data_IF_307675201996
#
_entry.id   IF_307675201996
#
_cell.length_a   1.000
_cell.length_b   1.000
_cell.length_c   1.000
_cell.angle_alpha   90.00
_cell.angle_beta   90.00
_cell.angle_gamma   90.00
#
_symmetry.space_group_name_H-M   'P 1'
#
loop_
_entity.id
_entity.type
_entity.pdbx_description
1 polymer ?
#
# COMPACT_ATOMS: atom_id res chain seq x y z
N UNK A 1 14.82 11.76 -8.00
CA UNK A 1 15.75 11.55 -7.17
C UNK A 1 15.45 12.50 -6.00
N UNK A 2 15.41 13.52 -5.98
CA UNK A 2 15.37 14.46 -4.63
C UNK A 2 13.95 14.49 -3.58
N UNK A 3 12.70 14.28 -4.52
CA UNK A 3 11.43 14.33 -3.57
C UNK A 3 11.45 12.61 -2.74
N UNK A 4 11.86 11.78 -3.64
CA UNK A 4 12.11 10.31 -3.14
C UNK A 4 13.03 10.35 -1.81
N UNK A 5 14.53 11.18 -1.41
CA UNK A 5 14.91 11.47 -0.60
C UNK A 5 15.02 12.04 0.65
N UNK A 6 13.78 13.49 0.20
CA UNK A 6 12.75 13.43 1.43
C UNK A 6 11.92 12.82 2.07
N UNK A 7 11.29 12.01 1.35
CA UNK A 7 10.01 11.56 1.80
C UNK A 7 10.35 10.46 3.02
N UNK A 8 11.67 9.93 2.25
CA UNK A 8 12.31 8.71 3.22
C UNK A 8 12.98 8.90 4.27
N UNK A 9 13.71 10.37 4.63
CA UNK A 9 14.32 10.89 5.53
C UNK A 9 13.28 11.29 6.37
N UNK A 10 13.38 11.57 7.87
CA UNK A 10 12.84 11.82 9.11
C UNK A 10 12.17 13.17 9.20
N UNK A 11 13.43 14.48 8.21
CA UNK A 11 13.07 15.26 8.05
C UNK A 11 11.63 16.26 7.66
N UNK A 12 10.66 15.31 6.95
CA UNK A 12 9.07 15.71 6.89
C UNK A 12 8.19 14.85 7.69
N UNK A 13 9.03 14.42 9.02
CA UNK A 13 8.29 14.19 10.18
C UNK A 13 8.41 14.45 11.36
N UNK A 14 8.82 15.49 11.32
CA UNK A 14 9.17 16.81 12.47
C UNK A 14 7.35 16.87 13.25
N UNK A 15 8.11 16.58 14.31
CA UNK A 15 6.46 16.18 15.40
C UNK A 15 5.42 15.21 14.83
N UNK A 16 5.96 14.44 13.80
CA UNK A 16 4.69 13.49 13.43
C UNK A 16 5.11 11.48 13.92
N UNK A 17 4.46 11.10 14.11
CA UNK A 17 4.71 9.57 13.76
C UNK A 17 4.45 9.36 12.36
N UNK A 18 5.26 8.95 11.55
CA UNK A 18 4.71 8.00 9.83
C UNK A 18 5.30 7.36 10.01
N UNK A 19 4.65 6.21 10.67
CA UNK A 19 4.88 4.51 10.45
C UNK A 19 4.62 3.92 8.64
N UNK A 20 5.21 3.33 8.52
CA UNK A 20 5.40 2.59 7.22
C UNK A 20 4.51 1.64 7.30
N UNK A 21 3.24 1.45 6.21
CA UNK A 21 2.18 0.37 6.21
C UNK A 21 2.33 -0.49 5.24
N UNK A 22 3.13 -0.33 4.28
CA UNK A 22 2.69 -1.62 3.03
C UNK A 22 4.62 -2.08 3.04
N UNK A 23 5.37 -1.11 3.47
CA UNK A 23 6.88 -1.56 3.66
C UNK A 23 6.87 -2.70 4.84
N UNK A 24 6.22 -2.80 5.76
CA UNK A 24 6.29 -3.95 6.58
C UNK A 24 5.86 -5.47 5.57
N UNK A 25 5.01 -5.32 4.95
CA UNK A 25 4.14 -6.38 4.16
C UNK A 25 5.56 -6.74 3.04
N UNK A 26 6.08 -5.91 2.43
CA UNK A 26 6.62 -6.03 0.84
C UNK A 26 8.59 -6.72 1.61
N UNK A 27 8.17 -6.09 2.57
CA UNK A 27 10.06 -6.23 3.37
C UNK A 27 10.38 -8.08 3.52
N UNK A 28 8.95 -8.74 4.30
CA UNK A 28 8.56 -10.26 3.81
C UNK A 28 8.32 -10.54 2.41
N UNK A 29 8.01 -10.15 1.48
CA UNK A 29 7.42 -10.26 0.22
C UNK A 29 9.53 -10.40 -0.55
N UNK A 30 10.29 -9.61 -0.56
CA UNK A 30 11.95 -9.64 -0.66
C UNK A 30 12.26 -10.60 -0.01
N UNK A 31 12.04 -10.55 1.68
CA UNK A 31 12.89 -11.46 2.23
C UNK A 31 12.60 -13.26 1.90
N UNK A 32 11.49 -13.80 1.32
CA UNK A 32 11.77 -14.91 1.04
C UNK A 32 11.52 -15.07 -0.41
N UNK A 33 11.22 -14.00 -1.17
CA UNK A 33 11.42 -14.44 -2.61
C UNK A 33 12.08 -13.08 -3.83
N UNK A 34 13.06 -12.62 -2.99
CA UNK A 34 13.87 -12.20 -3.56
C UNK A 34 13.20 -11.49 -5.08
N UNK A 35 12.47 -10.83 -4.51
CA UNK A 35 11.73 -9.76 -5.79
C UNK A 35 12.22 -8.16 -5.97
N UNK A 36 11.84 -7.59 -6.48
CA UNK A 36 12.43 -6.00 -6.08
C UNK A 36 11.48 -5.35 -5.67
N UNK A 37 12.02 -4.26 -4.72
CA UNK A 37 11.64 -3.50 -3.49
C UNK A 37 9.93 -3.31 -4.23
N UNK A 38 10.89 -2.37 -5.07
CA UNK A 38 9.56 -1.37 -5.65
C UNK A 38 8.44 -2.18 -6.57
N UNK A 39 8.46 -3.12 -7.03
CA UNK A 39 7.62 -4.32 -7.71
C UNK A 39 6.71 -4.62 -6.19
N UNK A 40 7.04 -4.70 -4.98
CA UNK A 40 6.43 -5.45 -4.06
C UNK A 40 5.23 -4.29 -3.59
N UNK A 41 6.05 -3.27 -3.76
CA UNK A 41 5.23 -1.86 -2.94
C UNK A 41 4.36 -1.53 -4.18
N UNK A 42 4.34 -1.61 -5.56
CA UNK A 42 3.96 -1.42 -6.16
C UNK A 42 2.02 -2.37 -6.39
N UNK A 43 2.83 -3.54 -6.15
CA UNK A 43 1.65 -4.84 -5.89
C UNK A 43 0.52 -4.27 -4.90
N UNK A 44 1.05 -4.26 -3.84
CA UNK A 44 0.52 -4.44 -2.80
C UNK A 44 0.26 -2.79 -2.27
N UNK A 45 0.35 -1.83 -2.43
CA UNK A 45 -0.57 -0.74 -2.37
C UNK A 45 -1.67 -0.15 -2.64
N UNK A 46 -2.31 -0.69 -3.62
CA UNK A 46 -3.65 -0.77 -4.27
C UNK A 46 -4.68 -1.39 -3.63
N UNK A 47 -4.27 -2.48 -2.79
CA UNK A 47 -4.70 -3.44 -2.02
C UNK A 47 -4.64 -3.22 -0.78
N UNK A 48 -3.54 -2.53 0.09
CA UNK A 48 -3.72 -2.20 0.97
C UNK A 48 -4.66 -0.83 1.13
N UNK A 49 -4.45 0.08 0.18
CA UNK A 49 -5.59 1.17 0.17
C UNK A 49 -6.88 0.51 0.18
N UNK A 50 -7.36 -0.42 -0.52
CA UNK A 50 -8.73 -0.58 -0.99
C UNK A 50 -9.18 -1.53 0.81
N UNK A 51 -8.42 -2.22 1.41
CA UNK A 51 -8.43 -2.72 2.33
C UNK A 51 -8.46 -1.89 3.48
N UNK A 52 -8.10 -0.41 3.80
CA UNK A 52 -8.11 0.54 4.71
C UNK A 52 -8.94 1.05 4.60
N UNK A 53 -9.64 1.17 3.42
CA UNK A 53 -10.66 2.09 2.90
C UNK A 53 -12.04 2.40 3.87
N UNK A 54 -12.47 3.21 4.45
CA UNK A 54 -13.68 3.22 5.15
C UNK A 54 -14.31 4.87 5.71
N UNK A 55 -15.45 4.94 6.77
CA UNK A 55 -15.62 6.25 6.94
C UNK A 55 -14.92 6.76 7.74
N UNK A 56 -13.91 6.21 8.32
CA UNK A 56 -12.69 6.74 9.10
C UNK A 56 -11.56 7.35 8.09
N UNK A 57 -11.53 6.95 7.29
CA UNK A 57 -10.09 7.07 6.48
C UNK A 57 -10.29 7.99 5.12
N UNK A 58 -11.64 7.91 4.71
CA UNK A 58 -12.05 8.26 3.30
C UNK A 58 -11.97 9.92 2.76
N UNK A 59 -11.96 10.50 3.52
CA UNK A 59 -11.42 12.00 3.56
C UNK A 59 -9.78 12.28 3.00
N UNK A 60 -8.70 10.95 3.82
CA UNK A 60 -7.48 10.89 3.52
C UNK A 60 -7.64 10.69 2.21
N UNK A 61 -8.23 9.78 1.54
CA UNK A 61 -7.88 8.99 0.13
C UNK A 61 -8.34 10.10 -0.91
N UNK A 62 -9.98 10.58 -0.51
CA UNK A 62 -10.45 11.66 -1.19
C UNK A 62 -9.03 13.24 -1.29
N UNK A 63 -8.99 13.46 -0.34
CA UNK A 63 -7.95 14.65 -0.63
C UNK A 63 -6.59 14.18 -1.58
N UNK A 64 -6.19 12.75 -1.19
CA UNK A 64 -5.32 12.27 -2.26
C UNK A 64 -5.62 12.19 -3.93
N UNK A 65 -6.69 11.77 -3.72
CA UNK A 65 -7.21 11.49 -4.91
C UNK A 65 -7.22 13.34 -6.13
N UNK A 66 -7.67 14.21 -5.27
CA UNK A 66 -8.30 15.51 -5.52
C UNK A 66 -6.76 15.93 -5.84
N UNK A 67 -5.56 16.05 -5.24
CA UNK A 67 -4.45 16.55 -5.35
C UNK A 67 -3.05 16.13 -5.95
N UNK A 68 -3.43 14.51 -6.13
CA UNK A 68 -2.31 13.70 -6.69
C UNK A 68 -3.02 13.48 -8.27
N UNK A 69 -4.21 13.13 -8.18
CA UNK A 69 -5.41 12.33 -9.75
C UNK A 69 -6.01 13.32 -10.14
N UNK A 70 -6.15 14.85 -10.25
CA UNK A 70 -7.10 14.96 -10.42
C UNK A 70 -8.34 15.03 -10.32
N UNK A 71 -8.65 14.24 -9.50
CA UNK A 71 -10.56 13.47 -9.03
C UNK A 71 -11.07 14.84 -8.87
N UNK A 72 -12.05 14.63 -9.73
CA UNK A 72 -13.50 15.76 -9.23
C UNK A 72 -13.50 16.30 -7.76
N UNK A 73 -13.45 17.47 -7.13
CA UNK A 73 -13.71 17.68 -5.76
C UNK A 73 -15.02 17.65 -5.74
N UNK A 74 -16.17 17.54 -6.23
CA UNK A 74 -17.16 17.55 -6.36
C UNK A 74 -17.94 16.21 -6.06
N UNK A 75 -17.40 14.81 -6.42
CA UNK A 75 -17.64 14.15 -6.72
C UNK A 75 -17.65 13.44 -4.76
N UNK A 76 -18.34 12.17 -4.55
CA UNK A 76 -18.89 12.30 -3.31
C UNK A 76 -17.60 11.45 -2.63
N UNK A 77 -17.58 11.34 -1.31
CA UNK A 77 -15.89 11.40 -0.70
C UNK A 77 -15.19 9.96 -0.86
N UNK A 78 -16.27 8.94 -0.83
CA UNK A 78 -15.96 7.57 -1.32
C UNK A 78 -15.64 7.19 -2.64
N UNK A 79 -16.65 7.84 -3.16
CA UNK A 79 -16.44 7.91 -5.13
C UNK A 79 -14.84 7.93 -5.47
N UNK A 80 -14.38 9.35 -4.77
CA UNK A 80 -13.53 9.96 -5.44
C UNK A 80 -12.17 8.86 -4.82
N UNK A 81 -12.13 8.47 -3.51
CA UNK A 81 -11.52 7.92 -2.96
C UNK A 81 -11.35 6.50 -3.92
N UNK A 82 -12.07 5.96 -4.53
CA UNK A 82 -12.17 4.79 -4.69
C UNK A 82 -11.53 5.01 -6.20
N UNK A 83 -11.64 5.90 -6.72
CA UNK A 83 -11.43 6.28 -8.27
C UNK A 83 -10.06 6.52 -8.26
N UNK A 84 -8.96 7.38 -6.99
CA UNK A 84 -7.86 7.60 -6.74
C UNK A 84 -7.19 6.32 -6.56
N UNK A 85 -7.35 5.06 -5.95
CA UNK A 85 -7.12 4.30 -5.52
C UNK A 85 -6.79 3.70 -7.14
N UNK A 86 -8.02 3.49 -7.84
CA UNK A 86 -8.10 3.12 -9.38
C UNK A 86 -6.54 3.60 -10.05
N UNK A 87 -6.90 4.96 -10.27
CA UNK A 87 -5.97 5.52 -10.94
C UNK A 87 -4.28 5.10 -10.60
N UNK A 88 -3.90 5.16 -9.40
CA UNK A 88 -3.08 4.39 -8.81
C UNK A 88 -2.67 3.31 -9.49
N UNK A 89 -3.34 1.97 -9.22
CA UNK A 89 -2.97 1.13 -9.73
C UNK A 89 -2.92 1.11 -11.46
N UNK A 90 -3.82 1.45 -12.23
CA UNK A 90 -3.55 2.23 -13.15
C UNK A 90 -1.82 2.52 -14.00
N UNK A 91 -1.81 3.68 -12.79
CA UNK A 91 -0.69 4.39 -12.95
C UNK A 91 0.49 3.45 -13.15
N UNK A 92 0.88 2.38 -12.30
CA UNK A 92 1.79 1.57 -12.02
C UNK A 92 1.71 0.73 -12.93
N UNK A 93 0.39 -0.25 -13.63
CA UNK A 93 0.37 -0.86 -14.82
C UNK A 93 0.80 -0.35 -15.63
N UNK A 94 0.51 1.01 -15.88
CA UNK A 94 0.76 2.08 -17.19
C UNK A 94 2.71 2.10 -17.41
N UNK A 95 2.94 1.99 -15.84
CA UNK A 95 4.70 2.15 -16.31
C UNK A 95 5.61 0.75 -16.36
N UNK A 96 4.65 -0.30 -16.45
CA UNK A 96 5.06 -1.70 -16.89
C UNK A 96 5.58 -2.56 -15.50
N UNK A 97 4.87 -2.27 -14.24
CA UNK A 97 4.92 -2.71 -13.23
C UNK A 97 4.31 -3.89 -13.05
N UNK A 98 4.40 -5.13 -12.29
CA UNK A 98 3.25 -5.90 -11.97
C UNK A 98 2.26 -5.40 -11.33
N UNK A 99 1.18 -6.30 -11.42
CA UNK A 99 -0.15 -5.75 -10.99
C UNK A 99 -0.33 -7.07 -9.65
N UNK A 100 0.06 -8.42 -9.52
CA UNK A 100 -0.23 -9.37 -9.32
C UNK A 100 0.73 -9.90 -8.59
N UNK A 101 0.81 -11.06 -7.27
CA UNK A 101 2.24 -11.53 -6.57
C UNK A 101 2.86 -12.83 -7.74
N UNK A 102 1.40 -13.48 -8.08
CA UNK A 102 1.78 -14.61 -9.38
C UNK A 102 2.91 -14.16 -10.34
N UNK A 103 2.54 -12.78 -10.58
CA UNK A 103 3.56 -12.17 -11.65
C UNK A 103 4.90 -12.62 -11.46
N UNK A 104 5.18 -12.31 -10.41
CA UNK A 104 7.13 -12.09 -10.12
C UNK A 104 7.40 -13.59 -9.38
N UNK A 105 6.51 -14.56 -9.50
CA UNK A 105 6.88 -15.97 -8.67
C UNK A 105 6.60 -16.13 -7.09
N UNK A 106 5.59 -15.28 -6.77
CA UNK A 106 5.04 -15.69 -5.58
C UNK A 106 4.13 -16.43 -5.28
N UNK A 107 4.38 -17.50 -4.82
CA UNK A 107 3.00 -18.17 -4.37
C UNK A 107 2.35 -18.19 -2.75
N UNK A 108 1.23 -18.98 -2.57
CA UNK A 108 0.90 -19.27 -0.99
C UNK A 108 1.74 -19.82 0.40
N UNK A 109 2.62 -20.72 -0.33
CA UNK A 109 3.78 -21.04 0.62
C UNK A 109 3.98 -20.75 1.75
N UNK A 110 4.52 -19.66 1.86
CA UNK A 110 4.87 -18.66 2.86
C UNK A 110 4.07 -17.31 3.54
N UNK A 111 2.68 -17.28 2.26
CA UNK A 111 1.89 -16.28 2.78
C UNK A 111 1.22 -15.95 4.54
N UNK A 112 0.82 -17.22 5.44
CA UNK A 112 0.92 -16.95 6.52
C UNK A 112 2.12 -16.64 7.81
N UNK A 113 3.23 -16.88 7.39
CA UNK A 113 4.05 -16.92 8.48
C UNK A 113 4.80 -15.05 7.84
N UNK A 114 4.55 -14.64 6.46
CA UNK A 114 4.89 -13.91 5.88
C UNK A 114 3.75 -12.80 6.75
N UNK A 115 2.53 -12.44 6.67
CA UNK A 115 1.22 -12.06 7.15
C UNK A 115 1.59 -12.19 9.26
N UNK A 116 1.71 -12.99 9.82
CA UNK A 116 2.72 -12.69 11.26
C UNK A 116 3.46 -11.82 11.77
N UNK A 117 4.87 -11.78 10.56
CA UNK A 117 6.23 -11.36 10.86
C UNK A 117 5.47 -9.66 10.36
N UNK A 118 4.85 -9.41 9.59
CA UNK A 118 4.11 -8.16 9.04
C UNK A 118 3.34 -7.44 9.94
N UNK A 119 2.40 -8.64 10.83
CA UNK A 119 1.62 -8.00 11.96
C UNK A 119 2.64 -7.53 13.34
N UNK A 120 3.72 -7.55 13.76
CA UNK A 120 4.30 -7.64 14.59
C UNK A 120 4.90 -6.22 14.43
N UNK A 121 5.12 -5.53 13.29
CA UNK A 121 5.55 -4.13 12.84
C UNK A 121 4.57 -3.14 12.47
N UNK A 122 3.17 -3.79 12.72
CA UNK A 122 2.16 -2.66 11.94
C UNK A 122 1.53 -2.28 13.81
N UNK A 123 2.14 -1.82 14.75
CA UNK A 123 1.99 -0.88 15.69
C UNK A 123 2.53 0.62 15.29
N UNK A 124 1.01 1.48 15.67
CA UNK A 124 1.54 2.96 14.87
C UNK A 124 0.90 3.22 14.08
N UNK A 125 0.65 2.49 13.26
CA UNK A 125 0.48 2.63 11.47
C UNK A 125 -0.61 3.41 11.14
N UNK A 126 -0.94 3.74 9.93
CA UNK A 126 -2.23 5.13 10.03
C UNK A 126 -3.24 4.17 10.14
N UNK A 127 -3.67 2.63 9.83
CA UNK A 127 -4.30 1.71 10.22
C UNK A 127 -3.34 0.36 10.57
N UNK A 128 -3.58 0.46 12.31
CA UNK A 128 -2.91 -1.15 12.38
C UNK A 128 -3.48 -2.46 11.72
N UNK A 129 -3.59 -2.95 10.98
CA UNK A 129 -3.66 -4.38 10.86
C UNK A 129 -3.37 -5.75 11.15
N UNK A 130 -4.03 -6.86 11.70
CA UNK A 130 -4.19 -8.04 12.04
C UNK A 130 -3.22 -8.90 11.20
N UNK A 131 -2.90 -10.17 11.56
CA UNK A 131 -2.13 -11.06 10.82
C UNK A 131 -3.25 -11.37 9.50
N UNK A 132 -4.49 -12.12 9.89
CA UNK A 132 -5.71 -12.15 9.38
C UNK A 132 -6.01 -11.27 7.93
N UNK A 133 -6.12 -9.92 8.28
CA UNK A 133 -6.21 -8.86 7.88
C UNK A 133 -5.13 -8.56 6.66
N UNK A 134 -4.03 -9.12 6.85
CA UNK A 134 -2.40 -8.51 6.42
C UNK A 134 -2.54 -9.93 5.24
N UNK A 135 -2.95 -11.67 5.97
CA UNK A 135 -3.14 -12.67 5.12
C UNK A 135 -3.94 -12.37 3.91
N UNK A 136 -5.47 -11.34 3.93
CA UNK A 136 -6.42 -11.07 3.56
C UNK A 136 -5.81 -10.33 2.00
N UNK A 137 -4.68 -8.91 2.26
CA UNK A 137 -4.37 -8.21 1.55
C UNK A 137 -3.49 -9.20 0.46
N UNK A 138 -2.60 -10.03 1.00
CA UNK A 138 -1.80 -10.91 0.56
C UNK A 138 -2.30 -12.04 -0.67
N UNK A 139 -3.84 -12.59 0.12
CA UNK A 139 -4.29 -13.64 -1.17
C UNK A 139 -5.50 -12.59 -2.20
N UNK A 140 -5.96 -11.51 -1.66
CA UNK A 140 -6.18 -10.62 -2.93
C UNK A 140 -5.43 -9.84 -3.69
N UNK A 141 -3.99 -9.96 -3.79
CA UNK A 141 -2.97 -9.27 -4.58
C UNK A 141 -2.16 -10.59 -5.39
N UNK A 142 -2.49 -11.91 -5.10
CA UNK A 142 -2.42 -12.92 -5.95
C UNK A 142 -2.76 -12.80 -7.25
#
# INVERSE_FOLDING_TARGET
MWAGSWAINDFLKLGKLVPWSVHPMEHELSAYYDITHGAGLAILTPHWMRHVLNTRTVEKFRTYGVNVWDVPADLPSMEAAELAIKRTADYFKALGLPSRLSEVGIDEKYLEIMAEKSASRMKGTYVELTKDEILQIFKEAM
#
